data_IF_617631940884
#
_entry.id   IF_617631940884
#
_cell.length_a   1.000
_cell.length_b   1.000
_cell.length_c   1.000
_cell.angle_alpha   90.00
_cell.angle_beta   90.00
_cell.angle_gamma   90.00
#
_symmetry.space_group_name_H-M   'P 1'
#
loop_
_entity.id
_entity.type
_entity.pdbx_description
1 polymer ?
#
# COMPACT_ATOMS: atom_id res chain seq x y z
N UNK A 1 3.94 -4.62 -12.09
CA UNK A 1 3.19 -3.98 -13.66
C UNK A 1 3.02 -4.85 -14.43
N UNK A 2 3.55 -5.84 -15.14
CA UNK A 2 3.87 -6.67 -16.14
C UNK A 2 2.68 -7.86 -15.42
N UNK A 3 2.71 -8.39 -14.44
CA UNK A 3 1.54 -9.31 -13.72
C UNK A 3 0.36 -8.92 -13.22
N UNK A 4 0.22 -7.11 -12.79
CA UNK A 4 -1.01 -6.98 -12.68
C UNK A 4 -1.67 -6.90 -14.28
N UNK A 5 -0.94 -6.01 -15.46
CA UNK A 5 -1.52 -5.83 -16.66
C UNK A 5 -2.03 -6.95 -17.09
N UNK A 6 -1.37 -8.49 -17.32
CA UNK A 6 -1.66 -9.86 -17.32
C UNK A 6 -3.21 -10.59 -16.89
N UNK A 7 -3.37 -9.78 -15.39
CA UNK A 7 -4.18 -10.32 -14.31
C UNK A 7 -5.40 -9.64 -14.52
N UNK A 8 -5.44 -7.92 -15.24
CA UNK A 8 -6.41 -6.82 -15.20
C UNK A 8 -7.04 -7.26 -16.35
N UNK A 9 -6.37 -7.45 -17.22
CA UNK A 9 -6.13 -7.30 -19.00
C UNK A 9 -6.49 -6.25 -19.16
N UNK A 10 -6.05 -4.75 -18.93
CA UNK A 10 -5.48 -3.48 -19.01
C UNK A 10 -4.47 -3.20 -19.54
N UNK A 11 -4.42 -2.37 -20.62
CA UNK A 11 -3.27 -2.25 -21.25
C UNK A 11 -1.79 -1.88 -20.42
N UNK A 12 -0.75 -2.20 -20.79
CA UNK A 12 0.45 -2.09 -20.06
C UNK A 12 0.64 -0.81 -20.05
N UNK A 13 0.50 0.23 -20.60
CA UNK A 13 1.25 1.60 -21.27
C UNK A 13 0.23 2.32 -19.90
N UNK A 14 -1.16 2.18 -19.27
CA UNK A 14 -1.67 3.40 -18.39
C UNK A 14 -1.70 2.24 -16.95
N UNK A 15 -1.28 1.19 -16.77
CA UNK A 15 -1.63 0.42 -15.39
C UNK A 15 -1.02 1.33 -14.08
N UNK A 16 -0.24 2.13 -14.40
CA UNK A 16 0.43 2.57 -13.13
C UNK A 16 -0.56 3.84 -13.05
N UNK A 17 -1.24 4.48 -13.88
CA UNK A 17 -1.17 5.74 -13.50
C UNK A 17 -3.05 5.30 -12.84
N UNK A 18 -3.18 3.98 -13.87
CA UNK A 18 -4.91 3.12 -12.68
C UNK A 18 -4.91 3.47 -11.55
N UNK A 19 -3.63 2.59 -11.20
CA UNK A 19 -3.31 2.34 -9.54
C UNK A 19 -3.51 3.15 -8.72
N UNK A 20 -2.44 4.29 -9.37
CA UNK A 20 -2.32 5.48 -8.13
C UNK A 20 -3.39 5.75 -7.64
N UNK A 21 -4.46 6.17 -8.78
CA UNK A 21 -5.92 7.14 -9.20
C UNK A 21 -6.55 6.37 -7.88
N UNK A 22 -6.63 4.93 -7.82
CA UNK A 22 -7.34 3.74 -6.86
C UNK A 22 -6.65 4.14 -5.53
N UNK A 23 -5.69 5.22 -4.98
CA UNK A 23 -5.28 5.49 -3.37
C UNK A 23 -5.73 7.22 -3.52
N UNK A 24 -6.19 7.46 -2.55
CA UNK A 24 -6.56 9.15 -2.35
C UNK A 24 -5.39 9.56 -1.92
N UNK A 25 -3.98 9.46 -1.96
CA UNK A 25 -2.71 9.97 -1.78
C UNK A 25 -2.17 9.94 -3.04
N UNK A 26 -2.81 9.22 -4.55
CA UNK A 26 -2.79 9.65 -5.87
C UNK A 26 -1.27 9.20 -6.12
N UNK A 27 -0.86 8.20 -5.19
CA UNK A 27 0.53 7.50 -5.52
C UNK A 27 0.59 5.97 -4.51
N UNK A 28 1.53 5.32 -5.88
CA UNK A 28 1.91 4.16 -4.87
C UNK A 28 3.01 4.23 -4.06
N UNK A 29 2.76 3.09 -2.87
CA UNK A 29 3.39 2.96 -1.97
C UNK A 29 5.03 2.54 -2.76
N UNK A 30 6.52 2.78 -1.62
CA UNK A 30 7.63 2.28 -1.80
C UNK A 30 7.43 0.77 -0.99
N UNK A 31 8.38 0.22 -1.07
CA UNK A 31 8.75 -0.93 -0.03
C UNK A 31 9.15 -0.27 1.03
N UNK A 32 9.79 0.46 1.35
CA UNK A 32 10.59 1.36 2.03
C UNK A 32 9.47 1.52 3.27
N UNK A 33 8.54 2.38 2.26
CA UNK A 33 7.19 3.06 3.63
C UNK A 33 6.43 1.77 4.23
N UNK A 34 6.43 0.06 3.61
CA UNK A 34 5.87 -1.03 4.31
C UNK A 34 6.56 -1.32 5.25
N UNK A 35 8.12 -1.35 5.11
CA UNK A 35 9.20 -1.67 5.64
C UNK A 35 9.42 -0.91 6.77
N UNK A 36 9.05 0.55 7.05
CA UNK A 36 9.07 1.83 8.16
C UNK A 36 8.25 1.31 9.37
N UNK A 37 6.60 0.91 8.86
CA UNK A 37 5.88 0.71 9.42
C UNK A 37 6.26 -0.86 10.45
N UNK A 38 6.47 -1.99 9.39
CA UNK A 38 6.73 -3.27 10.52
C UNK A 38 7.97 -2.45 11.48
N UNK A 39 9.05 -2.06 11.11
CA UNK A 39 10.38 -1.61 12.17
C UNK A 39 9.71 -0.76 12.85
N UNK A 40 8.98 0.16 12.97
CA UNK A 40 8.18 0.44 14.31
C UNK A 40 7.31 0.01 15.12
N UNK A 41 6.62 -0.99 14.42
CA UNK A 41 5.88 -2.29 14.91
C UNK A 41 6.98 -3.34 15.93
N UNK A 42 8.37 -3.61 15.40
CA UNK A 42 9.11 -4.02 15.96
C UNK A 42 9.63 -3.20 17.19
N UNK A 43 9.68 -1.94 17.30
CA UNK A 43 10.46 -1.74 17.95
C UNK A 43 9.19 -1.28 19.55
N UNK A 44 9.98 -1.02 20.50
CA UNK A 44 9.80 -0.67 22.08
C UNK A 44 8.28 0.36 21.86
N UNK A 45 8.22 0.82 21.54
CA UNK A 45 7.42 2.02 21.25
C UNK A 45 5.96 1.86 20.82
N UNK A 46 5.82 0.56 20.48
CA UNK A 46 4.98 -0.41 20.01
C UNK A 46 4.49 -1.53 20.49
N UNK A 47 5.13 -1.61 21.70
CA UNK A 47 4.47 -2.74 23.02
C UNK A 47 3.42 -3.16 23.31
N UNK A 48 2.70 -1.57 23.58
CA UNK A 48 1.33 -2.15 23.75
C UNK A 48 0.18 -2.61 22.27
N UNK A 49 1.23 -2.81 20.85
CA UNK A 49 0.13 -2.89 20.14
C UNK A 49 0.38 -4.43 19.58
N UNK A 50 -0.90 -5.02 19.62
CA UNK A 50 -1.31 -6.58 19.46
C UNK A 50 -2.96 -6.92 19.00
N UNK A 51 -2.56 -7.99 18.22
CA UNK A 51 -3.77 -8.34 17.76
C UNK A 51 -4.48 -7.55 17.12
N UNK A 52 -3.93 -6.58 16.44
CA UNK A 52 -4.46 -5.28 15.02
C UNK A 52 -4.02 -5.76 13.62
N UNK A 53 -5.13 -5.50 12.91
CA UNK A 53 -4.37 -5.06 11.11
C UNK A 53 -4.41 -4.12 11.38
N UNK A 54 -3.16 -3.41 11.05
CA UNK A 54 -2.85 -2.31 10.50
C UNK A 54 -3.20 -2.02 8.77
N UNK A 55 -3.87 -0.95 8.01
CA UNK A 55 -4.18 -1.06 7.22
C UNK A 55 -3.38 0.07 6.61
N UNK A 56 -2.66 -0.08 5.46
CA UNK A 56 -1.87 1.23 4.83
C UNK A 56 -1.82 0.90 3.38
N UNK A 57 -3.19 1.67 3.08
CA UNK A 57 -3.38 2.20 1.95
C UNK A 57 -3.98 3.45 1.07
N UNK A 58 -3.11 4.21 1.89
CA UNK A 58 -3.17 5.55 1.27
C UNK A 58 -4.28 6.01 1.34
N UNK A 59 -5.50 5.92 2.31
CA UNK A 59 -6.60 6.13 2.52
C UNK A 59 -7.40 5.64 1.71
N UNK A 60 -7.55 4.37 1.21
CA UNK A 60 -8.33 3.73 0.01
C UNK A 60 -9.80 3.42 0.98
N UNK A 61 -9.72 2.93 2.30
CA UNK A 61 -10.68 2.53 3.13
C UNK A 61 -11.06 3.95 3.75
N UNK A 62 -12.34 4.20 3.57
CA UNK A 62 -12.92 5.75 4.48
C UNK A 62 -14.52 5.13 4.90
N UNK A 63 -14.52 6.03 6.66
CA UNK A 63 -15.62 5.27 7.05
C UNK A 63 -16.50 6.45 6.81
#
# INVERSE_FOLDING_TARGET
MRRIAARTGRPPEDVRGVLERTSPQGRLFTPEEVASLVGYLCSEAAAGINGQGIVLDGGAVQW
#
